data_IF_547534646617
#
_entry.id   IF_547534646617
#
_cell.length_a   1.000
_cell.length_b   1.000
_cell.length_c   1.000
_cell.angle_alpha   90.00
_cell.angle_beta   90.00
_cell.angle_gamma   90.00
#
_symmetry.space_group_name_H-M   'P 1'
#
loop_
_entity.id
_entity.type
_entity.pdbx_description
1 polymer ?
#
# COMPACT_ATOMS: atom_id res chain seq x y z
N UNK A 1 4.31 -11.97 42.95
CA UNK A 1 4.12 -11.27 41.87
C UNK A 1 2.78 -11.72 41.02
N UNK A 2 1.62 -11.19 40.91
CA UNK A 2 0.80 -11.68 40.02
C UNK A 2 0.77 -11.14 38.74
N UNK A 3 0.64 -12.70 38.04
CA UNK A 3 0.88 -12.47 36.44
C UNK A 3 -0.14 -11.11 35.97
N UNK A 4 -0.24 -11.18 34.49
CA UNK A 4 -1.03 -9.95 34.04
C UNK A 4 -1.89 -11.13 33.05
N UNK A 5 -3.15 -10.15 33.36
CA UNK A 5 -4.16 -10.58 32.94
C UNK A 5 -4.53 -10.20 31.35
N UNK A 6 -4.22 -8.73 31.16
CA UNK A 6 -4.53 -8.26 29.98
C UNK A 6 -3.38 -8.62 28.71
N UNK A 7 -3.92 -8.45 27.87
CA UNK A 7 -2.94 -8.99 26.42
C UNK A 7 -2.26 -7.31 26.49
N UNK A 8 -0.82 -7.49 25.19
CA UNK A 8 0.01 -6.51 25.56
C UNK A 8 -0.79 -5.12 24.73
N UNK A 9 -0.37 -4.46 25.66
CA UNK A 9 -1.08 -2.66 24.68
C UNK A 9 -0.76 -2.76 22.95
N UNK A 10 -2.27 -2.82 22.87
CA UNK A 10 -2.55 -2.62 21.44
C UNK A 10 -2.89 -3.90 20.85
N UNK A 11 -2.73 -5.27 21.18
CA UNK A 11 -2.98 -6.26 21.24
C UNK A 11 -4.39 -6.83 21.47
N UNK A 12 -5.40 -7.56 21.02
CA UNK A 12 -6.84 -8.11 21.60
C UNK A 12 -6.45 -10.02 21.88
N UNK A 13 -7.40 -10.48 22.09
CA UNK A 13 -7.44 -11.69 22.43
C UNK A 13 -9.10 -11.97 21.43
N UNK A 14 -9.50 -12.95 20.46
CA UNK A 14 -10.70 -12.56 19.68
C UNK A 14 -11.51 -13.80 20.57
N UNK A 15 -12.47 -13.33 20.91
CA UNK A 15 -13.84 -14.42 21.51
C UNK A 15 -14.32 -15.11 20.69
N UNK A 16 -14.57 -16.89 20.88
CA UNK A 16 -15.04 -17.43 19.98
C UNK A 16 -16.31 -17.05 19.35
N UNK A 17 -17.22 -16.34 19.56
CA UNK A 17 -18.67 -15.80 18.66
C UNK A 17 -17.43 -14.61 17.57
N UNK A 18 -16.92 -14.03 18.41
CA UNK A 18 -16.12 -12.73 16.97
C UNK A 18 -15.28 -14.18 16.06
N UNK A 19 -14.76 -14.85 16.87
CA UNK A 19 -13.67 -15.64 15.54
C UNK A 19 -14.44 -16.95 14.64
N UNK A 20 -15.74 -16.45 15.14
CA UNK A 20 -16.90 -17.33 14.00
C UNK A 20 -17.06 -16.60 12.72
N UNK A 21 -16.98 -14.83 13.37
CA UNK A 21 -17.32 -14.09 11.99
C UNK A 21 -15.98 -13.89 11.50
N UNK A 22 -15.02 -13.45 11.55
CA UNK A 22 -13.85 -13.69 11.27
C UNK A 22 -13.16 -15.09 10.39
N UNK A 23 -13.78 -16.02 10.55
CA UNK A 23 -13.62 -17.49 10.00
C UNK A 23 -14.22 -17.36 8.64
N UNK A 24 -15.48 -17.11 9.26
CA UNK A 24 -16.49 -16.64 7.83
C UNK A 24 -16.04 -15.56 6.49
N UNK A 25 -15.62 -14.97 6.92
CA UNK A 25 -14.92 -13.25 6.04
C UNK A 25 -13.60 -13.54 5.45
N UNK A 26 -12.49 -14.83 6.34
CA UNK A 26 -11.43 -14.85 5.76
C UNK A 26 -11.82 -16.23 4.80
N UNK A 27 -12.81 -17.16 4.89
CA UNK A 27 -13.55 -18.04 3.53
C UNK A 27 -13.59 -17.32 2.62
N UNK A 28 -14.61 -16.55 2.52
CA UNK A 28 -15.40 -15.81 2.21
C UNK A 28 -14.04 -14.79 0.86
N UNK A 29 -12.90 -14.03 1.39
CA UNK A 29 -12.18 -13.48 0.69
C UNK A 29 -10.78 -14.64 -0.08
N UNK A 30 -10.63 -15.86 0.88
CA UNK A 30 -9.76 -17.00 0.05
C UNK A 30 -10.70 -17.68 -0.95
N UNK A 31 -11.94 -18.05 -0.95
CA UNK A 31 -12.40 -18.96 -1.66
C UNK A 31 -12.78 -17.82 -3.51
N UNK A 32 -12.92 -16.07 -3.12
CA UNK A 32 -13.15 -15.10 -4.32
C UNK A 32 -11.61 -15.33 -4.86
N UNK A 33 -10.84 -15.16 -3.66
CA UNK A 33 -9.41 -14.63 -4.31
C UNK A 33 -8.87 -16.57 -5.20
N UNK A 34 -8.81 -17.56 -4.73
CA UNK A 34 -8.90 -19.10 -5.29
C UNK A 34 -9.71 -19.06 -6.71
N UNK A 35 -10.68 -18.21 -7.19
CA UNK A 35 -11.28 -18.28 -8.17
C UNK A 35 -10.79 -17.10 -9.53
N UNK A 36 -10.29 -16.11 -9.13
CA UNK A 36 -8.75 -15.88 -9.52
C UNK A 36 -7.79 -16.59 -10.23
N UNK A 37 -7.68 -17.47 -9.39
CA UNK A 37 -6.52 -18.03 -9.74
C UNK A 37 -5.23 -17.88 -8.77
N UNK A 38 -5.46 -17.17 -7.73
CA UNK A 38 -4.86 -16.62 -6.92
C UNK A 38 -4.19 -18.23 -5.79
N UNK A 39 -2.82 -18.38 -6.07
CA UNK A 39 -2.46 -19.57 -5.03
C UNK A 39 -1.90 -19.31 -3.64
N UNK A 40 -2.51 -19.62 -2.83
CA UNK A 40 -1.93 -19.35 -1.35
C UNK A 40 -0.87 -19.83 -0.87
N UNK A 41 -0.01 -19.11 -0.63
CA UNK A 41 1.29 -19.56 0.44
C UNK A 41 2.00 -18.96 1.52
N UNK A 42 2.52 -19.46 2.35
CA UNK A 42 2.71 -18.83 3.74
C UNK A 42 4.17 -18.62 3.71
N UNK A 43 4.76 -17.24 4.35
CA UNK A 43 5.98 -17.13 5.02
C UNK A 43 6.22 -16.60 6.45
N UNK A 44 7.73 -16.90 7.07
CA UNK A 44 7.77 -16.60 8.33
C UNK A 44 6.87 -15.70 8.90
N UNK A 45 7.10 -15.18 10.23
CA UNK A 45 6.13 -14.33 11.06
C UNK A 45 7.68 -13.40 11.43
N UNK A 46 8.60 -13.97 11.56
CA UNK A 46 10.32 -13.37 11.59
C UNK A 46 10.82 -12.87 10.43
N UNK A 47 11.45 -11.95 9.97
CA UNK A 47 12.08 -11.56 9.58
C UNK A 47 13.57 -11.16 10.05
N UNK A 48 14.73 -11.58 9.21
CA UNK A 48 15.97 -10.55 9.17
C UNK A 48 15.58 -9.31 9.31
N UNK A 49 16.37 -8.85 10.56
CA UNK A 49 16.36 -6.97 10.33
C UNK A 49 16.88 -5.90 9.74
N UNK A 50 17.98 -6.78 8.67
CA UNK A 50 18.63 -5.95 7.29
C UNK A 50 17.26 -5.70 6.40
N UNK A 51 16.48 -6.86 6.43
CA UNK A 51 15.18 -7.20 5.27
C UNK A 51 13.84 -5.73 5.75
N UNK A 52 13.79 -6.08 7.24
CA UNK A 52 12.70 -5.07 7.40
C UNK A 52 13.46 -3.60 8.00
N UNK A 53 14.55 -3.18 7.56
CA UNK A 53 15.38 -2.04 8.02
C UNK A 53 15.54 -1.23 6.83
N UNK A 54 15.37 -1.89 5.84
CA UNK A 54 16.29 -1.98 4.07
C UNK A 54 15.75 -0.76 3.78
N UNK A 55 16.82 0.53 3.55
CA UNK A 55 16.17 1.69 3.78
C UNK A 55 14.91 2.33 2.48
N UNK A 56 13.93 2.08 3.01
CA UNK A 56 12.84 2.63 2.56
C UNK A 56 11.92 3.38 3.17
N UNK A 57 12.05 4.03 3.57
CA UNK A 57 12.05 5.29 4.49
C UNK A 57 11.73 5.34 6.03
N UNK A 58 12.50 6.25 6.72
CA UNK A 58 13.38 5.62 8.34
C UNK A 58 11.78 6.27 9.07
N UNK A 59 10.51 6.12 8.96
CA UNK A 59 9.51 6.11 9.49
C UNK A 59 9.15 4.85 9.69
N UNK A 60 8.96 3.90 8.91
CA UNK A 60 8.53 2.55 8.68
C UNK A 60 9.39 1.84 9.69
N UNK A 61 10.78 1.77 10.24
CA UNK A 61 11.42 1.21 10.55
C UNK A 61 10.95 1.82 12.42
N UNK A 62 10.75 2.48 12.57
CA UNK A 62 9.51 2.89 14.02
C UNK A 62 8.85 2.21 14.40
N UNK A 63 8.29 1.07 13.68
CA UNK A 63 7.11 0.52 13.18
C UNK A 63 7.22 -1.09 13.68
N UNK A 64 8.74 -1.53 13.68
CA UNK A 64 8.97 -2.89 13.62
C UNK A 64 9.26 -3.59 14.91
N UNK A 65 8.65 -3.71 15.58
CA UNK A 65 8.80 -5.32 16.15
C UNK A 65 10.06 -5.65 16.41
N UNK A 66 11.16 -5.50 16.78
CA UNK A 66 12.60 -5.53 16.78
C UNK A 66 12.90 -7.35 17.69
N UNK A 67 13.45 -8.28 17.04
CA UNK A 67 13.66 -9.20 18.35
C UNK A 67 15.10 -9.09 18.78
N UNK A 68 15.90 -9.54 19.88
CA UNK A 68 16.72 -9.65 20.24
C UNK A 68 17.35 -10.76 20.09
N UNK A 69 18.83 -11.00 19.76
CA UNK A 69 19.83 -11.85 19.95
C UNK A 69 19.29 -12.52 20.80
N UNK A 70 20.22 -13.88 20.80
CA UNK A 70 20.32 -15.20 21.85
C UNK A 70 21.35 -15.42 21.99
N UNK A 71 21.91 -15.75 23.22
CA UNK A 71 22.95 -16.61 23.69
C UNK A 71 24.38 -15.50 23.58
N UNK A 72 25.43 -16.31 23.22
CA UNK A 72 26.24 -15.64 23.17
C UNK A 72 26.60 -14.42 21.82
N UNK A 73 26.03 -14.03 21.01
CA UNK A 73 25.56 -12.90 20.16
C UNK A 73 24.86 -11.82 20.80
N UNK A 74 23.97 -12.16 22.07
CA UNK A 74 23.69 -11.07 22.76
C UNK A 74 24.64 -10.36 23.35
N UNK A 75 25.58 -9.65 23.51
CA UNK A 75 26.34 -8.86 23.76
C UNK A 75 25.99 -7.12 24.40
N UNK A 76 25.60 -7.25 25.69
CA UNK A 76 24.83 -6.13 26.36
C UNK A 76 26.14 -4.80 26.67
N UNK A 77 27.30 -5.10 26.81
CA UNK A 77 28.06 -4.38 27.72
C UNK A 77 29.47 -4.04 26.14
N UNK A 78 29.04 -4.40 24.95
CA UNK A 78 29.33 -3.86 23.90
C UNK A 78 28.66 -3.00 22.98
N UNK A 79 27.26 -3.24 23.19
CA UNK A 79 26.30 -3.01 22.17
C UNK A 79 26.06 -0.85 22.52
N UNK A 80 26.28 -0.11 21.27
CA UNK A 80 26.34 1.00 21.08
C UNK A 80 24.71 1.66 20.96
N UNK A 81 24.36 0.83 20.02
CA UNK A 81 23.03 1.23 19.91
C UNK A 81 22.00 -0.38 19.67
N UNK A 82 20.78 -0.32 18.85
CA UNK A 82 19.51 -0.92 19.68
C UNK A 82 20.24 -2.29 18.20
N UNK A 83 20.24 -1.66 17.08
CA UNK A 83 20.76 -2.79 15.98
C UNK A 83 22.32 -3.51 16.50
N UNK A 84 22.97 -3.25 17.44
CA UNK A 84 23.42 -3.91 18.30
C UNK A 84 23.13 -5.32 19.03
N UNK A 85 22.08 -4.89 19.37
CA UNK A 85 21.16 -5.76 20.36
C UNK A 85 20.22 -6.68 19.31
N UNK A 86 19.96 -6.76 18.49
CA UNK A 86 18.93 -7.55 17.10
C UNK A 86 19.28 -7.74 15.98
N UNK A 87 18.62 -8.98 15.70
CA UNK A 87 19.01 -9.96 14.26
C UNK A 87 18.16 -10.26 13.65
N UNK A 88 17.06 -9.60 13.99
CA UNK A 88 15.54 -10.02 13.54
C UNK A 88 14.25 -9.38 14.02
N UNK A 89 13.20 -9.35 13.41
CA UNK A 89 12.01 -8.63 13.77
C UNK A 89 10.59 -9.75 13.06
N UNK A 90 9.25 -8.64 14.01
CA UNK A 90 8.04 -9.28 13.55
C UNK A 90 7.63 -8.87 11.86
N UNK A 91 7.50 -9.26 10.94
CA UNK A 91 6.67 -8.61 9.68
C UNK A 91 5.74 -7.80 9.83
N UNK A 92 6.02 -6.47 9.41
CA UNK A 92 5.39 -5.53 9.50
C UNK A 92 3.95 -5.16 8.35
N UNK A 93 4.23 -6.16 7.05
CA UNK A 93 3.26 -6.61 5.83
C UNK A 93 3.70 -7.98 5.20
N UNK A 94 3.41 -8.05 4.53
CA UNK A 94 2.96 -9.27 3.93
C UNK A 94 3.99 -9.15 2.66
N UNK A 95 3.93 -8.37 1.81
CA UNK A 95 4.61 -7.61 0.76
C UNK A 95 6.54 -8.20 0.32
N UNK A 96 7.17 -7.55 1.93
CA UNK A 96 8.33 -7.99 2.10
C UNK A 96 8.86 -8.80 2.05
N UNK A 97 8.25 -10.58 3.10
CA UNK A 97 8.30 -11.57 2.80
C UNK A 97 7.92 -11.90 1.85
N UNK A 98 7.21 -12.01 0.98
CA UNK A 98 6.77 -12.12 -0.26
C UNK A 98 7.83 -12.04 -1.21
N UNK A 99 8.43 -10.91 -1.00
CA UNK A 99 9.58 -10.51 -2.18
C UNK A 99 10.52 -11.40 -1.90
N UNK A 100 11.09 -11.60 -0.28
CA UNK A 100 12.08 -12.48 -0.48
C UNK A 100 11.70 -13.78 -0.59
N UNK A 101 10.45 -14.72 -0.44
CA UNK A 101 9.84 -15.86 -0.77
C UNK A 101 10.24 -15.98 -2.24
N UNK A 102 9.35 -15.05 -3.18
CA UNK A 102 9.79 -15.20 -4.58
C UNK A 102 11.13 -15.45 -5.37
N UNK A 103 12.41 -14.18 -4.68
CA UNK A 103 13.52 -14.21 -4.90
C UNK A 103 14.09 -15.46 -4.93
N UNK A 104 13.61 -16.56 -3.74
CA UNK A 104 13.99 -17.95 -3.29
C UNK A 104 13.93 -18.26 -4.19
N UNK A 105 12.48 -18.44 -4.97
CA UNK A 105 11.67 -19.78 -5.24
C UNK A 105 11.20 -19.34 -6.73
N UNK A 106 11.16 -18.42 -7.07
CA UNK A 106 11.23 -18.08 -8.73
C UNK A 106 11.28 -18.75 -9.93
N UNK A 107 12.28 -19.62 -9.91
CA UNK A 107 12.32 -20.80 -10.80
C UNK A 107 11.53 -21.56 -11.02
N UNK A 108 11.10 -21.91 -9.42
CA UNK A 108 10.01 -23.06 -9.31
C UNK A 108 8.48 -22.28 -9.25
N UNK A 109 8.45 -21.37 -9.43
CA UNK A 109 6.84 -21.17 -9.30
C UNK A 109 6.09 -20.77 -11.20
N UNK A 110 5.17 -20.63 -11.57
CA UNK A 110 4.55 -20.15 -12.82
C UNK A 110 4.67 -18.77 -13.06
N UNK A 111 4.93 -18.34 -14.27
CA UNK A 111 4.98 -16.78 -14.34
C UNK A 111 4.02 -16.42 -15.75
N UNK A 112 2.96 -15.43 -14.97
CA UNK A 112 3.65 -14.56 -13.57
C UNK A 112 2.85 -15.51 -13.10
N UNK A 113 3.38 -15.28 -11.54
CA UNK A 113 2.69 -15.63 -10.48
C UNK A 113 1.55 -15.26 -9.46
N UNK A 114 0.84 -15.77 -9.30
CA UNK A 114 -0.72 -15.37 -8.59
C UNK A 114 -0.59 -15.45 -7.12
N UNK A 115 -0.25 -14.52 -6.12
CA UNK A 115 0.02 -15.27 -4.68
C UNK A 115 -0.93 -14.56 -3.63
N UNK A 116 -1.60 -15.42 -2.94
CA UNK A 116 -2.86 -15.53 -1.77
C UNK A 116 -1.72 -15.33 -0.41
N UNK A 117 -1.73 -14.61 0.20
CA UNK A 117 -1.30 -14.57 1.72
C UNK A 117 -2.25 -13.99 2.78
N UNK A 118 -2.55 -14.76 3.47
CA UNK A 118 -3.26 -14.21 4.70
C UNK A 118 -2.61 -15.13 6.23
N UNK A 119 -2.62 -13.42 6.77
CA UNK A 119 -1.62 -13.79 7.83
C UNK A 119 -1.41 -12.72 8.73
N UNK A 120 -1.06 -12.87 10.14
CA UNK A 120 -0.77 -11.85 10.78
C UNK A 120 0.43 -10.93 11.07
N UNK A 121 0.55 -9.51 10.76
CA UNK A 121 1.65 -8.49 10.68
C UNK A 121 1.33 -7.67 12.04
N UNK A 122 2.34 -7.03 11.75
CA UNK A 122 2.87 -6.33 13.52
C UNK A 122 3.12 -4.68 13.27
N UNK A 123 2.84 -3.86 13.90
CA UNK A 123 2.89 -2.22 13.71
C UNK A 123 3.30 -1.91 14.66
N UNK A 124 3.82 -1.20 15.47
CA UNK A 124 4.03 -0.14 16.49
C UNK A 124 3.27 0.99 16.89
N UNK A 125 2.35 0.93 16.16
CA UNK A 125 1.74 2.03 15.85
C UNK A 125 1.39 2.42 17.10
N UNK A 126 0.87 3.75 17.57
CA UNK A 126 -0.41 3.92 18.71
C UNK A 126 -1.35 3.35 18.76
N UNK A 127 -1.64 2.72 19.57
CA UNK A 127 -3.35 2.19 19.52
C UNK A 127 -4.27 3.09 19.54
N UNK A 128 -5.85 2.98 18.53
CA UNK A 128 -6.87 3.27 18.87
C UNK A 128 -8.21 2.77 18.01
N UNK A 129 -8.76 3.01 18.25
CA UNK A 129 -10.39 2.16 17.65
C UNK A 129 -10.19 2.02 16.32
N UNK A 130 -9.94 0.80 16.04
CA UNK A 130 -9.80 -0.27 14.88
C UNK A 130 -8.55 -0.35 14.50
N UNK A 131 -7.77 0.49 15.01
CA UNK A 131 -5.83 0.30 14.74
C UNK A 131 -5.25 -0.39 15.79
N UNK A 132 -5.34 -1.70 16.05
CA UNK A 132 -4.50 -2.57 16.99
C UNK A 132 -2.60 -2.77 16.41
N UNK A 133 -1.95 -2.73 17.21
CA UNK A 133 -0.42 -3.39 16.89
C UNK A 133 -0.29 -4.86 16.43
N UNK A 134 -1.34 -5.89 16.38
CA UNK A 134 -1.76 -7.34 15.62
C UNK A 134 -2.86 -7.03 14.92
N UNK A 135 -2.63 -7.68 13.65
CA UNK A 135 -3.66 -7.42 12.73
C UNK A 135 -3.44 -8.51 12.03
N UNK A 136 -4.68 -9.24 11.24
CA UNK A 136 -4.34 -9.85 9.81
C UNK A 136 -4.58 -8.49 8.60
N UNK A 137 -3.70 -8.77 7.61
CA UNK A 137 -3.92 -9.20 6.14
C UNK A 137 -4.24 -9.94 5.11
N UNK A 138 -4.57 -9.84 4.40
CA UNK A 138 -5.44 -10.53 3.25
C UNK A 138 -5.32 -10.10 1.80
N UNK A 139 -3.66 -10.52 1.82
CA UNK A 139 -3.23 -10.02 0.29
C UNK A 139 -2.88 -10.68 -0.93
N UNK A 140 -3.15 -10.13 -1.89
CA UNK A 140 -3.25 -10.68 -3.46
C UNK A 140 -2.05 -10.06 -3.79
N UNK A 141 -0.98 -10.77 -4.76
CA UNK A 141 -0.07 -10.23 -5.73
C UNK A 141 -0.17 -10.68 -6.89
N UNK A 142 0.35 -9.86 -7.90
CA UNK A 142 0.88 -10.66 -9.08
C UNK A 142 2.33 -10.28 -9.92
N UNK A 143 2.99 -11.01 -9.39
CA UNK A 143 4.68 -11.16 -9.64
C UNK A 143 4.89 -11.67 -10.93
N UNK A 144 5.70 -11.04 -11.90
CA UNK A 144 6.52 -11.08 -13.05
C UNK A 144 5.07 -10.64 -14.45
N UNK A 145 4.58 -9.81 -14.22
CA UNK A 145 3.66 -9.37 -14.79
C UNK A 145 3.36 -7.76 -15.01
N UNK A 146 4.18 -7.07 -16.26
CA UNK A 146 4.58 -6.06 -16.64
C UNK A 146 3.01 -5.30 -17.13
N UNK A 147 2.30 -6.17 -17.51
CA UNK A 147 1.14 -4.96 -18.35
C UNK A 147 0.21 -4.52 -16.91
N UNK A 148 -0.98 -3.75 -17.52
CA UNK A 148 -1.92 -3.12 -16.62
C UNK A 148 -2.74 -4.43 -16.65
N UNK A 149 -2.97 -5.56 -16.47
CA UNK A 149 -3.95 -6.46 -16.52
C UNK A 149 -3.46 -7.02 -15.25
N UNK A 150 -2.34 -7.00 -14.65
CA UNK A 150 -2.40 -6.88 -13.01
C UNK A 150 -3.05 -6.22 -12.51
N UNK A 151 -2.57 -4.82 -12.28
CA UNK A 151 -3.74 -3.95 -12.06
C UNK A 151 -5.53 -3.99 -12.09
N UNK A 152 -5.88 -4.79 -13.13
CA UNK A 152 -7.02 -5.07 -13.75
C UNK A 152 -7.79 -6.23 -12.74
N UNK A 153 -6.95 -7.01 -12.80
CA UNK A 153 -7.52 -8.19 -12.04
C UNK A 153 -7.01 -8.17 -10.68
N UNK A 154 -6.57 -7.11 -9.64
CA UNK A 154 -6.12 -6.96 -8.71
C UNK A 154 -7.51 -6.53 -7.98
N UNK A 155 -7.51 -5.11 -8.95
CA UNK A 155 -8.65 -4.45 -8.27
C UNK A 155 -10.33 -5.38 -9.15
N UNK A 156 -10.67 -6.25 -9.63
CA UNK A 156 -11.94 -6.73 -9.75
C UNK A 156 -11.90 -7.99 -8.45
N UNK A 157 -10.56 -8.64 -8.16
CA UNK A 157 -10.60 -9.67 -7.24
C UNK A 157 -10.91 -9.04 -5.68
N UNK A 158 -10.37 -8.31 -5.40
CA UNK A 158 -10.63 -7.07 -4.60
C UNK A 158 -11.44 -7.01 -4.09
N UNK A 159 -12.58 -5.98 -5.22
CA UNK A 159 -14.04 -5.71 -5.12
C UNK A 159 -14.83 -6.59 -5.22
N UNK A 160 -14.77 -7.98 -6.02
CA UNK A 160 -15.51 -8.95 -5.74
C UNK A 160 -15.54 -9.07 -4.00
N UNK A 161 -14.50 -9.35 -3.91
CA UNK A 161 -14.47 -9.99 -2.29
C UNK A 161 -15.10 -8.74 -1.55
N UNK A 162 -14.70 -7.82 -1.54
CA UNK A 162 -15.93 -6.68 -0.95
C UNK A 162 -16.82 -6.57 -0.41
N UNK A 163 -17.64 -6.78 -1.97
CA UNK A 163 -18.93 -6.74 -2.71
C UNK A 163 -19.68 -7.99 -1.88
N UNK A 164 -18.87 -9.62 -1.48
CA UNK A 164 -19.27 -10.83 -0.65
C UNK A 164 -19.37 -10.74 0.59
N UNK A 165 -18.65 -9.85 1.17
CA UNK A 165 -18.41 -9.62 2.75
C UNK A 165 -19.27 -8.48 3.23
N UNK A 166 -19.34 -7.06 2.24
CA UNK A 166 -19.96 -6.54 2.69
C UNK A 166 -21.30 -5.44 1.63
N UNK A 167 -22.06 -6.58 1.51
CA UNK A 167 -23.15 -6.60 0.33
C UNK A 167 -24.27 -5.42 -0.04
N UNK A 168 -24.28 -4.75 1.37
CA UNK A 168 -25.08 -3.55 1.74
C UNK A 168 -24.14 -1.86 2.08
N UNK A 169 -22.62 -2.09 1.89
CA UNK A 169 -21.99 -1.00 1.96
C UNK A 169 -21.83 -0.40 0.91
N UNK A 170 -21.56 0.51 0.29
CA UNK A 170 -21.40 1.58 -0.40
C UNK A 170 -19.89 1.45 -0.38
N UNK A 171 -19.32 1.29 -1.80
CA UNK A 171 -17.19 1.63 -1.53
C UNK A 171 -17.01 1.88 -2.66
N UNK A 172 -15.88 3.08 -2.80
CA UNK A 172 -15.62 4.06 -3.80
C UNK A 172 -13.49 3.07 -3.69
N UNK A 173 -13.34 3.10 -4.78
CA UNK A 173 -11.98 2.26 -5.11
C UNK A 173 -11.27 3.73 -5.40
N UNK A 174 -10.25 4.06 -4.82
CA UNK A 174 -9.78 5.60 -5.63
C UNK A 174 -8.70 5.48 -6.31
N UNK A 175 -7.94 5.41 -7.35
CA UNK A 175 -6.40 5.34 -8.34
C UNK A 175 -6.10 6.73 -8.44
N UNK A 176 -5.02 5.56 -8.62
CA UNK A 176 -3.68 7.14 -8.58
C UNK A 176 -2.42 6.33 -9.75
N UNK A 177 -1.54 6.91 -10.00
CA UNK A 177 -0.04 7.00 -10.22
C UNK A 177 0.84 7.69 -9.65
N UNK A 178 2.16 6.78 -9.45
CA UNK A 178 3.09 7.82 -8.99
C UNK A 178 4.31 8.73 -10.21
N UNK A 179 3.80 8.06 -11.35
CA UNK A 179 4.35 9.29 -12.64
C UNK A 179 3.43 10.05 -12.56
N UNK A 180 1.86 10.11 -12.46
CA UNK A 180 0.98 11.32 -12.55
C UNK A 180 1.38 12.17 -11.29
N UNK A 181 1.73 11.75 -9.97
CA UNK A 181 1.81 12.46 -9.14
C UNK A 181 3.35 13.37 -9.47
N UNK A 182 4.04 12.82 -9.59
CA UNK A 182 5.53 13.60 -9.95
C UNK A 182 5.25 14.37 -11.10
N UNK A 183 4.67 13.96 -12.00
CA UNK A 183 4.41 15.00 -13.46
C UNK A 183 3.56 16.07 -13.15
N UNK A 184 2.36 16.11 -12.03
CA UNK A 184 1.48 17.22 -11.64
C UNK A 184 2.93 18.13 -10.78
N UNK A 185 3.18 17.56 -10.18
CA UNK A 185 4.60 18.42 -8.81
C UNK A 185 5.43 19.58 -10.04
N UNK A 186 5.69 18.34 -10.70
CA UNK A 186 6.95 19.75 -11.44
C UNK A 186 6.46 20.19 -12.79
N UNK A 187 5.37 20.11 -13.40
CA UNK A 187 4.57 21.16 -14.15
C UNK A 187 4.15 21.86 -13.31
N UNK A 188 3.81 22.24 -12.23
CA UNK A 188 3.51 23.19 -11.43
C UNK A 188 4.88 23.69 -10.71
N UNK A 189 6.04 23.20 -11.18
CA UNK A 189 7.53 24.12 -10.41
C UNK A 189 8.34 23.80 -9.39
N UNK A 190 7.51 22.99 -8.85
CA UNK A 190 7.85 22.13 -7.64
C UNK A 190 9.87 21.29 -7.96
N UNK A 191 10.55 21.73 -6.94
CA UNK A 191 12.11 20.94 -7.16
C UNK A 191 12.02 19.69 -7.13
N UNK A 192 12.85 18.97 -8.45
CA UNK A 192 12.51 17.26 -8.24
C UNK A 192 13.08 16.82 -6.71
N UNK A 193 14.06 17.43 -6.08
CA UNK A 193 14.26 17.23 -4.84
C UNK A 193 13.51 17.20 -3.78
N UNK A 194 12.56 18.06 -3.93
CA UNK A 194 11.86 18.36 -3.10
C UNK A 194 10.54 17.28 -2.62
N UNK A 195 9.57 17.11 -4.22
CA UNK A 195 8.64 15.94 -4.11
C UNK A 195 8.60 15.05 -3.16
N UNK A 196 9.57 14.65 -1.74
CA UNK A 196 8.71 13.96 -1.42
C UNK A 196 8.35 14.56 -0.30
N UNK A 197 8.63 15.63 0.13
CA UNK A 197 7.96 16.47 1.06
C UNK A 197 6.24 16.75 0.50
N UNK A 198 6.55 17.44 -0.78
CA UNK A 198 5.15 17.66 -1.84
C UNK A 198 4.19 16.50 -1.23
N UNK A 199 4.39 15.63 -1.48
CA UNK A 199 3.54 14.35 -1.42
C UNK A 199 2.97 13.62 0.41
N UNK A 200 4.17 14.43 0.89
CA UNK A 200 4.02 13.65 2.40
C UNK A 200 3.04 14.88 2.93
N UNK A 201 3.44 16.10 2.53
CA UNK A 201 2.12 17.34 2.97
C UNK A 201 0.27 16.75 1.85
N UNK A 202 0.78 16.39 0.51
CA UNK A 202 -0.57 16.15 -0.27
C UNK A 202 -1.36 15.46 0.53
N UNK A 203 -0.49 14.24 1.12
CA UNK A 203 -1.18 12.73 2.42
C UNK A 203 -2.08 13.06 3.32
N UNK A 204 -1.81 14.67 4.06
CA UNK A 204 -2.99 15.30 4.55
C UNK A 204 -4.23 15.64 4.12
N UNK A 205 -4.65 15.76 2.56
CA UNK A 205 -5.68 16.34 2.08
C UNK A 205 -6.84 15.97 2.78
N UNK A 206 -6.99 14.80 3.09
CA UNK A 206 -8.21 14.26 3.75
C UNK A 206 -8.26 14.87 5.07
N UNK A 207 -7.53 15.24 5.92
CA UNK A 207 -7.02 16.14 7.24
C UNK A 207 -7.55 17.55 7.55
N UNK A 208 -6.77 18.00 6.27
CA UNK A 208 -6.02 19.50 6.64
C UNK A 208 -7.40 20.21 5.13
N UNK A 209 -7.45 19.43 4.52
CA UNK A 209 -8.19 19.94 3.73
C UNK A 209 -6.98 20.82 2.57
N UNK A 210 -7.39 21.34 1.47
CA UNK A 210 -6.88 22.12 0.30
C UNK A 210 -5.79 23.14 0.65
N UNK A 211 -6.84 24.14 1.74
CA UNK A 211 -5.99 25.23 1.87
C UNK A 211 -4.87 25.02 3.14
N UNK A 212 -5.33 24.42 4.00
CA UNK A 212 -4.29 23.59 5.00
C UNK A 212 -3.08 23.16 4.38
N UNK A 213 -3.42 22.44 3.22
CA UNK A 213 -1.73 21.76 2.56
C UNK A 213 -1.58 22.83 1.61
N UNK A 214 -2.09 23.94 0.82
CA UNK A 214 -1.41 25.37 0.79
C UNK A 214 -0.19 25.97 1.82
N UNK A 215 -1.44 26.27 3.07
CA UNK A 215 0.00 26.78 3.97
C UNK A 215 0.80 26.13 4.18
N UNK A 216 0.87 24.83 4.31
CA UNK A 216 1.95 23.53 5.34
C UNK A 216 3.24 23.99 3.69
N UNK A 217 2.96 24.19 2.33
CA UNK A 217 3.90 24.06 1.21
C UNK A 217 4.70 25.26 1.22
N UNK A 218 3.95 26.26 1.53
CA UNK A 218 4.28 27.61 1.60
C UNK A 218 5.13 27.86 2.86
N UNK A 219 4.68 27.19 4.41
CA UNK A 219 5.94 27.42 5.58
C UNK A 219 6.99 26.64 5.02
N UNK A 220 6.97 25.66 3.83
CA UNK A 220 8.01 24.70 4.17
C UNK A 220 8.77 25.32 2.73
N UNK A 221 8.24 26.47 2.45
CA UNK A 221 9.44 27.32 1.74
C UNK A 221 9.09 27.45 0.21
N UNK A 222 7.85 26.89 -0.55
CA UNK A 222 7.72 26.49 -1.82
C UNK A 222 7.08 28.00 -2.25
N UNK A 223 8.26 27.86 -3.56
CA UNK A 223 7.11 29.51 -4.16
C UNK A 223 5.93 29.29 -4.31
N UNK A 224 5.00 30.58 -4.12
CA UNK A 224 3.59 30.80 -4.10
C UNK A 224 3.09 30.26 -5.19
N UNK A 225 3.66 30.71 -6.50
CA UNK A 225 2.91 30.27 -7.71
C UNK A 225 3.03 29.17 -7.89
N UNK A 226 3.94 28.36 -7.50
CA UNK A 226 3.92 26.80 -7.51
C UNK A 226 2.60 26.40 -6.90
N UNK A 227 2.96 26.53 -5.57
CA UNK A 227 1.63 26.38 -4.18
C UNK A 227 -0.41 26.20 -5.09
N UNK A 228 0.00 28.00 -5.66
CA UNK A 228 -1.36 28.17 -6.57
C UNK A 228 -1.61 27.51 -7.44
N UNK A 229 -0.62 26.72 -8.40
CA UNK A 229 -0.89 26.58 -9.67
C UNK A 229 -1.06 24.74 -9.68
N UNK A 230 -0.88 24.67 -8.32
CA UNK A 230 -1.16 23.08 -7.91
C UNK A 230 -2.52 23.03 -7.39
N UNK A 231 -2.49 23.60 -6.65
CA UNK A 231 -3.89 23.71 -5.74
C UNK A 231 -4.96 24.17 -6.91
N UNK A 232 -5.30 24.74 -7.88
CA UNK A 232 -6.17 25.44 -9.30
C UNK A 232 -5.90 23.54 -9.78
N UNK A 233 -4.93 23.11 -10.30
CA UNK A 233 -4.62 21.90 -11.24
C UNK A 233 -5.48 21.13 -10.22
N UNK A 234 -5.41 20.41 -9.09
CA UNK A 234 -5.78 19.66 -8.17
C UNK A 234 -7.56 20.16 -8.18
N UNK A 235 -8.01 21.08 -8.06
CA UNK A 235 -9.82 21.58 -7.67
C UNK A 235 -9.96 21.06 -9.24
N UNK A 236 -9.46 21.45 -10.21
CA UNK A 236 -9.87 21.26 -11.43
C UNK A 236 -10.07 20.39 -12.66
N UNK A 237 -9.65 18.79 -11.64
CA UNK A 237 -9.85 17.46 -12.28
C UNK A 237 -10.80 16.90 -11.97
N UNK A 238 -11.42 16.03 -12.80
CA UNK A 238 -12.50 15.39 -13.14
C UNK A 238 -11.93 13.86 -12.43
N UNK A 239 -13.01 12.88 -11.97
CA UNK A 239 -12.60 11.23 -11.38
C UNK A 239 -12.77 10.24 -12.18
N UNK A 240 -12.48 10.74 -13.48
CA UNK A 240 -12.91 9.59 -14.38
C UNK A 240 -11.19 9.74 -15.61
N UNK A 241 -11.89 8.67 -16.34
CA UNK A 241 -10.70 7.75 -16.82
C UNK A 241 -10.38 9.13 -18.49
N UNK A 242 -11.38 9.99 -18.54
CA UNK A 242 -11.56 10.99 -19.19
C UNK A 242 -10.90 12.59 -18.69
N UNK A 243 -10.46 12.38 -17.58
CA UNK A 243 -9.81 13.56 -17.01
C UNK A 243 -8.67 13.25 -16.94
N UNK A 244 -7.93 11.87 -16.39
CA UNK A 244 -6.81 11.52 -16.32
C UNK A 244 -6.17 11.66 -17.97
N UNK A 245 -6.79 11.18 -19.17
CA UNK A 245 -6.04 11.80 -20.57
C UNK A 245 -6.00 13.23 -21.12
N UNK A 246 -7.12 13.62 -20.68
CA UNK A 246 -6.97 15.59 -20.53
C UNK A 246 -5.55 15.80 -19.39
N UNK A 247 -5.34 15.33 -18.50
CA UNK A 247 -4.32 15.44 -17.60
C UNK A 247 -3.16 14.94 -18.08
N UNK A 248 -3.09 13.99 -18.78
CA UNK A 248 -2.00 13.13 -19.80
C UNK A 248 -1.46 14.21 -21.14
N UNK A 249 -2.44 14.90 -21.59
CA UNK A 249 -2.24 16.28 -22.16
C UNK A 249 -1.63 17.30 -21.91
N UNK A 250 -2.68 17.97 -20.55
CA UNK A 250 -1.50 18.77 -19.56
C UNK A 250 -0.50 18.85 -19.65
N UNK A 251 0.13 17.74 -19.21
CA UNK A 251 1.45 17.45 -18.38
C UNK A 251 1.98 16.92 -19.04
N UNK A 252 2.13 17.05 -21.01
CA UNK A 252 2.98 16.47 -22.09
C UNK A 252 4.25 17.10 -21.85
N UNK A 253 5.46 16.48 -21.62
CA UNK A 253 6.51 17.27 -21.90
C UNK A 253 7.50 16.66 -20.05
N UNK A 254 6.92 16.73 -19.22
CA UNK A 254 6.94 16.18 -17.60
C UNK A 254 6.27 15.21 -17.44
N UNK A 255 5.32 14.41 -18.09
CA UNK A 255 5.13 13.43 -18.11
C UNK A 255 4.64 12.47 -19.53
N UNK A 256 5.15 11.15 -19.19
CA UNK A 256 5.03 10.12 -20.15
C UNK A 256 3.59 9.94 -20.51
N UNK A 257 3.32 10.03 -21.66
CA UNK A 257 1.75 10.41 -22.10
C UNK A 257 1.51 8.83 -22.06
N UNK A 258 2.16 7.56 -22.03
CA UNK A 258 1.71 6.09 -21.54
C UNK A 258 0.78 5.96 -20.44
N UNK A 259 1.65 6.94 -19.41
CA UNK A 259 1.14 6.89 -17.90
C UNK A 259 0.06 6.86 -17.61
N UNK A 260 -0.81 7.97 -18.36
CA UNK A 260 -1.66 8.55 -18.06
C UNK A 260 -3.13 8.02 -19.35
N UNK A 261 -2.18 7.61 -20.18
CA UNK A 261 -3.64 6.22 -21.16
C UNK A 261 -3.61 4.76 -20.48
N UNK A 262 -2.04 4.16 -19.77
CA UNK A 262 -2.30 3.07 -19.40
C UNK A 262 -3.32 3.08 -17.98
N UNK A 263 -3.41 4.53 -17.08
CA UNK A 263 -4.22 4.41 -15.86
C UNK A 263 -5.53 4.49 -16.88
N UNK A 264 -5.98 5.63 -17.52
CA UNK A 264 -7.12 5.46 -17.95
C UNK A 264 -7.60 4.48 -19.20
N UNK A 265 -6.94 3.18 -19.79
CA UNK A 265 -7.10 1.89 -19.79
C UNK A 265 -7.74 1.30 -18.75
N UNK A 266 -6.97 1.08 -17.45
CA UNK A 266 -7.46 0.13 -16.48
C UNK A 266 -8.72 0.58 -16.03
N UNK A 267 -8.86 2.12 -15.85
CA UNK A 267 -10.43 2.92 -15.40
C UNK A 267 -11.59 1.73 -16.26
N UNK A 268 -11.15 2.80 -17.90
CA UNK A 268 -12.18 2.10 -18.95
C UNK A 268 -12.38 0.67 -18.65
N UNK A 269 -11.17 -0.11 -18.58
CA UNK A 269 -11.39 -2.03 -17.97
C UNK A 269 -12.00 -2.29 -17.39
N UNK A 270 -12.18 -1.71 -15.77
CA UNK A 270 -12.41 -2.40 -15.01
C UNK A 270 -13.96 -1.94 -14.87
N UNK A 271 -14.81 -0.49 -14.98
CA UNK A 271 -16.14 -0.34 -15.17
C UNK A 271 -16.47 -0.60 -16.24
N UNK A 272 -16.41 -1.61 -17.07
CA UNK A 272 -16.82 -2.83 -18.26
C UNK A 272 -17.04 -3.52 -18.07
N UNK A 273 -16.16 -4.71 -17.23
CA UNK A 273 -16.29 -5.99 -16.64
C UNK A 273 -16.63 -6.00 -15.22
N UNK A 274 -16.95 -4.95 -14.35
CA UNK A 274 -17.00 -5.40 -13.15
C UNK A 274 -18.55 -5.38 -13.05
N UNK A 275 -18.31 -6.80 -12.17
CA UNK A 275 -19.38 -7.72 -11.65
C UNK A 275 -20.19 -6.96 -10.38
N UNK A 276 -19.13 -6.47 -9.70
CA UNK A 276 -19.44 -5.76 -7.94
C UNK A 276 -19.76 -4.21 -8.17
N UNK A 277 -20.90 -3.97 -8.06
CA UNK A 277 -20.78 -2.44 -7.54
C UNK A 277 -20.57 -1.65 -6.73
N UNK A 278 -19.49 -0.34 -7.34
CA UNK A 278 -18.48 0.12 -6.72
C UNK A 278 -18.11 1.32 -7.66
N UNK A 279 -17.80 2.26 -6.98
CA UNK A 279 -17.17 3.81 -7.74
C UNK A 279 -15.89 3.25 -7.96
N UNK A 280 -15.14 3.57 -8.92
CA UNK A 280 -14.13 4.28 -9.48
C UNK A 280 -13.78 5.21 -10.06
N UNK A 281 -12.62 5.96 -9.15
CA UNK A 281 -12.00 7.24 -9.05
C UNK A 281 -11.20 7.24 -9.10
N UNK A 282 -10.37 8.38 -10.30
CA UNK A 282 -9.06 9.16 -10.25
C UNK A 282 -9.24 10.01 -8.74
N UNK A 283 -8.08 10.35 -8.32
CA UNK A 283 -7.85 10.91 -6.92
C UNK A 283 -6.00 11.07 -7.15
N UNK A 284 -6.23 12.89 -7.60
CA UNK A 284 -5.21 13.34 -7.53
C UNK A 284 -4.31 13.47 -6.67
N UNK A 285 -4.82 13.59 -5.13
CA UNK A 285 -4.46 13.51 -3.84
C UNK A 285 -4.04 12.01 -3.14
N UNK A 286 -4.38 11.23 -3.82
CA UNK A 286 -4.30 9.64 -3.27
C UNK A 286 -2.85 9.36 -3.31
N UNK A 287 -1.89 9.65 -2.40
CA UNK A 287 -0.55 9.33 -2.06
C UNK A 287 -0.30 8.15 -1.17
N UNK A 288 0.00 6.85 -1.63
CA UNK A 288 -0.25 5.95 -0.30
C UNK A 288 1.79 6.22 0.40
N UNK A 289 1.26 6.46 1.60
CA UNK A 289 2.99 6.46 2.21
C UNK A 289 3.84 5.05 2.63
N UNK A 290 4.10 4.14 1.66
CA UNK A 290 4.34 3.27 0.93
C UNK A 290 5.70 3.93 0.30
N UNK A 291 7.16 4.19 0.39
CA UNK A 291 8.12 4.61 -0.36
C UNK A 291 8.64 3.49 -1.83
N UNK A 292 8.19 1.99 -1.87
CA UNK A 292 8.30 1.32 -2.77
C UNK A 292 7.17 1.18 -3.97
N UNK A 293 6.33 1.77 -4.03
CA UNK A 293 5.56 1.84 -4.59
C UNK A 293 6.15 2.70 -6.11
N UNK A 294 5.99 2.40 -7.27
CA UNK A 294 6.74 2.42 -8.48
C UNK A 294 5.79 3.35 -9.68
N UNK A 295 4.71 2.74 -9.53
CA UNK A 295 3.28 2.84 -10.65
C UNK A 295 1.90 3.20 -10.02
N UNK A 296 1.19 2.81 -10.51
CA UNK A 296 -0.43 2.75 -10.50
C UNK A 296 -0.40 2.51 -8.52
N UNK A 297 -1.28 3.10 -7.86
CA UNK A 297 -1.51 3.20 -6.50
C UNK A 297 -3.16 3.05 -6.19
N UNK A 298 -3.48 2.16 -5.68
CA UNK A 298 -5.18 1.74 -5.27
C UNK A 298 -5.62 2.25 -3.80
N UNK A 299 -6.73 2.53 -2.95
CA UNK A 299 -7.31 2.35 -2.05
C UNK A 299 -8.54 2.31 -1.88
N UNK A 300 -9.15 1.44 -1.20
CA UNK A 300 -10.73 1.66 -0.73
C UNK A 300 -11.06 2.28 0.73
N UNK A 301 -12.23 3.06 0.19
CA UNK A 301 -12.81 3.66 1.14
C UNK A 301 -14.19 3.01 1.23
N UNK A 302 -14.99 2.98 2.15
CA UNK A 302 -16.17 2.27 2.68
C UNK A 302 -17.03 2.70 3.32
N UNK A 303 -18.40 3.25 3.15
CA UNK A 303 -19.33 3.75 3.34
C UNK A 303 -19.41 3.13 5.57
N UNK A 304 -19.67 4.25 6.23
CA UNK A 304 -19.07 3.21 7.73
C UNK A 304 -18.01 3.42 8.27
N UNK A 305 -16.97 3.25 7.72
CA UNK A 305 -15.52 2.74 7.93
C UNK A 305 -14.87 4.49 7.92
N UNK A 306 -14.29 4.57 9.16
CA UNK A 306 -13.34 5.99 9.60
C UNK A 306 -12.08 6.04 8.55
N UNK A 307 -11.84 5.20 7.85
CA UNK A 307 -10.21 4.45 7.29
C UNK A 307 -10.45 3.68 5.77
N UNK A 308 -8.99 3.80 5.15
CA UNK A 308 -9.03 2.58 4.32
C UNK A 308 -9.47 1.10 4.80
N UNK A 309 -10.44 0.55 4.11
CA UNK A 309 -10.30 -0.51 4.23
C UNK A 309 -9.38 -1.89 3.58
N UNK A 310 -9.08 -1.66 2.17
CA UNK A 310 -8.34 -2.26 1.42
C UNK A 310 -7.17 -0.88 0.10
N UNK A 311 -5.71 -1.66 0.40
CA UNK A 311 -5.26 -0.75 -0.70
C UNK A 311 -3.90 -1.26 -1.13
N UNK A 312 -3.20 -0.96 -2.33
CA UNK A 312 -2.12 -1.41 -3.30
C UNK A 312 -1.24 -0.62 -3.86
N UNK A 313 -0.78 -1.39 -4.73
CA UNK A 313 -0.14 -0.94 -6.07
C UNK A 313 0.83 -1.50 -6.43
N UNK A 314 1.62 -0.75 -7.72
CA UNK A 314 2.76 -1.39 -8.32
C UNK A 314 4.04 -1.29 -7.88
N UNK A 315 4.81 -2.17 -7.48
CA UNK A 315 6.08 -2.26 -6.80
C UNK A 315 7.31 -2.93 -7.31
N UNK A 316 7.73 -3.12 -8.78
CA UNK A 316 8.48 -3.43 -9.54
C UNK A 316 10.05 -3.78 -9.13
N UNK A 317 10.35 -2.35 -8.22
CA UNK A 317 12.09 -2.59 -7.37
C UNK A 317 12.10 -3.06 -6.42
N UNK A 318 10.72 -4.21 -5.76
CA UNK A 318 10.98 -4.39 -4.65
C UNK A 318 11.85 -5.68 -4.55
N UNK A 319 11.25 -6.27 -5.30
CA UNK A 319 12.25 -8.29 -5.52
C UNK A 319 13.72 -7.47 -5.86
N UNK A 320 14.04 -7.08 -6.86
CA UNK A 320 15.09 -6.55 -7.65
C UNK A 320 16.25 -6.20 -6.00
N UNK A 321 15.27 -5.66 -5.04
CA UNK A 321 16.70 -5.36 -3.80
C UNK A 321 17.18 -7.24 -3.21
N UNK A 322 16.25 -7.38 -4.31
CA UNK A 322 17.02 -9.47 -3.29
C UNK A 322 17.62 -10.06 -4.40
N UNK A 323 17.49 -9.94 -5.40
CA UNK A 323 18.04 -10.50 -6.79
C UNK A 323 18.96 -9.47 -7.90
N UNK A 324 19.15 -8.38 -7.51
CA UNK A 324 19.90 -7.35 -8.44
C UNK A 324 19.05 -6.96 -9.75
N UNK A 325 17.55 -7.73 -10.18
CA UNK A 325 17.06 -7.55 -10.98
C UNK A 325 15.20 -7.27 -11.17
N UNK A 326 15.06 -6.19 -11.29
CA UNK A 326 13.61 -5.75 -11.18
C UNK A 326 12.74 -6.22 -11.87
N UNK A 327 11.69 -7.12 -10.95
CA UNK A 327 10.97 -8.17 -11.33
C UNK A 327 9.68 -7.13 -11.53
N UNK A 328 8.80 -6.69 -12.48
CA UNK A 328 6.88 -6.56 -12.14
C UNK A 328 5.97 -7.32 -11.10
N UNK A 329 5.71 -6.20 -10.42
CA UNK A 329 4.76 -7.15 -8.86
C UNK A 329 3.66 -5.63 -8.65
N UNK A 330 2.76 -6.18 -8.35
CA UNK A 330 1.46 -5.43 -8.15
C UNK A 330 0.93 -6.39 -7.14
N UNK A 331 0.40 -5.39 -5.76
CA UNK A 331 -0.62 -5.85 -4.75
C UNK A 331 -1.58 -5.38 -4.36
N UNK A 332 -2.61 -6.08 -3.55
CA UNK A 332 -3.67 -5.64 -3.22
C UNK A 332 -3.59 -6.03 -1.84
N UNK A 333 -3.81 -5.33 -0.76
CA UNK A 333 -4.52 -6.02 0.40
C UNK A 333 -5.67 -5.44 0.95
N UNK A 334 -6.68 -6.59 1.63
CA UNK A 334 -7.66 -6.26 3.28
C UNK A 334 -7.42 -6.34 4.09
#
# INVERSE_FOLDING_TARGET
MALKKKPVTGMRDILPAEMQVREYVMNQIRETYRSFGFTQVETPCVEHIENLTSKQGGDNEKLIFKILKRGEKLNLDTAETENDLTDSGLRYDLTLPLSRYYSNNGAQLPSPFKALQMGSVWRADRPQRGRFRQFTQCDIDILGDATNMAEIELILATTTALGRICPKNAFTVRINDRGILKGMALYCGFPEDGLDQVFITLDKMDKIGLDGVKAELLELGYAAESVEKYAELLSGLGEDAAAVRGLGETLAGVLDTKTAENLANIMDTVTEVAETDFKLAFDPTLVRGMSYYTGTIFEVSMEGFGGSVAGGGRYDKMIGKFTGQDTPACGFSI
#
